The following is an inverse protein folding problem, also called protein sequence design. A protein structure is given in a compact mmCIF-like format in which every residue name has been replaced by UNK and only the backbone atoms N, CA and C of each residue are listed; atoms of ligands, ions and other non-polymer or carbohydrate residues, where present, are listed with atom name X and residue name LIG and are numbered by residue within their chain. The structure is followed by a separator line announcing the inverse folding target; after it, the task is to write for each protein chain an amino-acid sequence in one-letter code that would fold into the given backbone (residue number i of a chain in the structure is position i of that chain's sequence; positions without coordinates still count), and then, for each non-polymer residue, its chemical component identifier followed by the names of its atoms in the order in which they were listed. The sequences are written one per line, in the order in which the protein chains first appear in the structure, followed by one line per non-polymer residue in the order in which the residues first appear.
data_IF_088230602231
#
_entry.id   IF_088230602231
#
_cell.length_a   1.000
_cell.length_b   1.000
_cell.length_c   1.000
_cell.angle_alpha   90.00
_cell.angle_beta   90.00
_cell.angle_gamma   90.00
#
_symmetry.space_group_name_H-M   'P 1'
#
loop_
_entity.id
_entity.type
_entity.pdbx_description
1 polymer ?
#
# COMPACT_ATOMS: atom_id res chain seq x y z
N UNK A 1 27.77 3.80 16.43
CA UNK A 1 28.20 3.54 15.15
C UNK A 1 28.30 2.00 15.31
N UNK A 2 27.56 1.13 14.92
CA UNK A 2 27.95 0.01 15.17
C UNK A 2 28.91 -1.29 14.55
N UNK A 3 28.55 -2.08 14.64
CA UNK A 3 29.21 -3.45 13.76
C UNK A 3 29.55 -3.54 12.21
N UNK A 4 30.61 -3.16 11.05
CA UNK A 4 30.11 -3.05 10.13
C UNK A 4 31.10 -4.26 9.31
N UNK A 5 30.45 -4.93 8.05
CA UNK A 5 31.47 -5.23 7.53
C UNK A 5 31.58 -4.54 6.16
N UNK A 6 32.90 -3.93 5.53
CA UNK A 6 32.74 -3.80 4.33
C UNK A 6 32.54 -4.65 3.19
N UNK A 7 32.15 -4.36 2.19
CA UNK A 7 32.19 -5.12 0.94
C UNK A 7 33.84 -5.94 0.11
N UNK A 8 33.54 -6.87 -0.35
CA UNK A 8 35.09 -7.89 -0.30
C UNK A 8 35.00 -7.35 -2.07
N UNK A 9 35.69 -6.18 -2.73
CA UNK A 9 35.36 -5.79 -3.97
C UNK A 9 36.98 -7.03 -4.24
N UNK A 10 37.26 -7.93 -4.09
CA UNK A 10 38.35 -8.57 -4.79
C UNK A 10 37.50 -9.82 -4.88
N UNK A 11 36.43 -10.21 -4.34
CA UNK A 11 35.71 -11.63 -4.53
C UNK A 11 35.28 -11.22 -6.11
N UNK A 12 35.49 -12.23 -7.24
CA UNK A 12 34.89 -12.71 -8.54
C UNK A 12 33.55 -12.86 -8.59
N UNK A 13 32.91 -13.35 -7.24
CA UNK A 13 31.43 -14.39 -7.33
C UNK A 13 30.77 -13.02 -6.57
N UNK A 14 31.52 -12.39 -5.75
CA UNK A 14 30.61 -11.24 -5.33
C UNK A 14 30.10 -10.07 -6.60
N UNK A 15 31.54 -9.74 -7.28
CA UNK A 15 31.52 -8.51 -8.51
C UNK A 15 30.37 -8.73 -9.12
N UNK A 16 30.12 -10.45 -9.43
CA UNK A 16 29.72 -10.46 -10.80
C UNK A 16 28.07 -10.95 -10.80
N UNK A 17 27.71 -11.11 -8.83
CA UNK A 17 26.29 -10.50 -8.42
C UNK A 17 26.00 -9.30 -8.26
N UNK A 18 26.68 -8.51 -8.18
CA UNK A 18 26.60 -6.93 -7.93
C UNK A 18 26.30 -6.12 -9.44
N UNK A 19 26.82 -6.68 -10.31
CA UNK A 19 26.58 -6.17 -11.35
C UNK A 19 25.28 -6.67 -12.40
N UNK A 20 24.81 -7.76 -11.47
CA UNK A 20 23.20 -7.84 -12.13
C UNK A 20 22.07 -6.89 -10.68
N UNK A 21 22.72 -6.60 -10.17
CA UNK A 21 21.55 -5.78 -8.91
C UNK A 21 21.33 -6.44 -7.81
N UNK A 22 22.52 -7.54 -7.72
CA UNK A 22 22.27 -9.09 -6.56
C UNK A 22 23.48 -9.04 -5.44
N UNK A 23 23.23 -9.58 -4.55
CA UNK A 23 24.10 -9.66 -3.61
C UNK A 23 24.69 -8.54 -2.37
N UNK A 24 23.67 -7.38 -2.60
CA UNK A 24 23.68 -6.43 -1.52
C UNK A 24 23.64 -7.13 -0.08
N UNK A 25 23.17 -8.11 0.01
CA UNK A 25 23.32 -8.84 1.51
C UNK A 25 24.77 -9.46 1.56
N UNK A 26 25.79 -9.15 1.57
CA UNK A 26 27.36 -9.30 2.08
C UNK A 26 27.95 -8.55 2.75
N UNK A 27 27.52 -7.42 2.69
CA UNK A 27 28.18 -6.63 3.56
C UNK A 27 27.36 -5.64 4.50
N UNK A 28 27.52 -4.74 5.49
CA UNK A 28 26.66 -4.06 6.47
C UNK A 28 26.69 -4.73 7.76
N UNK A 29 25.67 -4.70 8.32
CA UNK A 29 25.57 -5.06 9.62
C UNK A 29 25.03 -6.40 9.39
N UNK A 30 25.88 -7.62 10.40
CA UNK A 30 25.53 -8.69 10.54
C UNK A 30 23.84 -8.49 11.24
N UNK A 31 23.03 -10.04 9.94
CA UNK A 31 21.88 -9.95 10.06
C UNK A 31 21.59 -10.86 11.45
N UNK A 32 22.28 -11.74 11.91
CA UNK A 32 22.40 -12.56 13.07
C UNK A 32 23.70 -11.95 14.00
N UNK A 33 23.21 -12.25 15.24
CA UNK A 33 21.97 -11.87 16.02
C UNK A 33 21.47 -10.09 15.87
N UNK A 34 22.16 -9.66 15.60
CA UNK A 34 21.85 -8.04 16.07
C UNK A 34 20.12 -7.84 15.34
N UNK A 35 19.81 -8.28 14.16
CA UNK A 35 18.48 -7.68 13.48
C UNK A 35 17.67 -8.83 13.64
N UNK A 36 18.04 -10.09 13.05
CA UNK A 36 17.35 -11.53 13.25
C UNK A 36 16.67 -11.92 14.74
N UNK A 37 17.71 -11.59 15.80
CA UNK A 37 17.42 -12.10 17.24
C UNK A 37 17.08 -10.84 18.32
N UNK A 38 17.42 -9.68 17.93
CA UNK A 38 17.58 -8.78 18.57
C UNK A 38 16.05 -7.68 18.43
N UNK A 39 16.03 -7.14 17.35
CA UNK A 39 15.50 -5.97 16.90
C UNK A 39 13.86 -6.94 16.42
N UNK A 40 13.99 -7.81 15.59
CA UNK A 40 12.51 -8.69 15.19
C UNK A 40 11.63 -8.81 16.02
N UNK A 41 11.83 -9.31 17.33
CA UNK A 41 11.43 -9.65 18.01
C UNK A 41 10.28 -8.42 18.74
N UNK A 42 11.43 -7.32 19.13
CA UNK A 42 11.05 -5.95 19.32
C UNK A 42 9.68 -5.46 18.66
N UNK A 43 10.42 -5.81 17.68
CA UNK A 43 8.72 -5.03 16.09
C UNK A 43 7.82 -5.81 16.49
N UNK A 44 7.56 -7.52 16.25
CA UNK A 44 6.97 -8.46 16.79
C UNK A 44 6.29 -7.52 18.24
N UNK A 45 6.75 -7.76 18.67
CA UNK A 45 6.12 -7.66 20.31
C UNK A 45 5.30 -6.19 20.22
N UNK A 46 6.17 -5.45 19.56
CA UNK A 46 5.48 -3.62 19.50
C UNK A 46 4.47 -4.04 18.91
N UNK A 47 3.97 -4.41 17.53
CA UNK A 47 3.04 -4.83 16.63
C UNK A 47 1.66 -5.45 17.27
N UNK A 48 2.23 -6.40 18.38
CA UNK A 48 0.96 -7.25 19.08
C UNK A 48 0.42 -6.43 19.90
N UNK A 49 1.20 -5.88 20.63
CA UNK A 49 1.05 -5.05 22.03
C UNK A 49 0.07 -3.63 21.25
N UNK A 50 0.58 -2.94 20.62
CA UNK A 50 -0.36 -2.26 19.90
C UNK A 50 -1.71 -2.50 19.33
N UNK A 51 -1.64 -3.85 18.50
CA UNK A 51 -3.05 -4.27 18.01
C UNK A 51 -3.96 -4.94 19.33
N UNK A 52 -3.56 -5.74 20.06
CA UNK A 52 -3.83 -5.99 21.68
C UNK A 52 -4.85 -4.88 22.12
N UNK A 53 -3.69 -3.62 22.45
CA UNK A 53 -4.11 -2.38 22.95
C UNK A 53 -5.56 -1.70 22.67
N UNK A 54 -5.39 -1.70 21.19
CA UNK A 54 -6.28 -1.43 20.17
C UNK A 54 -7.59 -2.15 20.43
N UNK A 55 -7.37 -3.61 20.56
CA UNK A 55 -8.61 -4.41 20.20
C UNK A 55 -9.42 -4.48 22.06
N UNK A 56 -8.41 -3.90 23.01
CA UNK A 56 -8.80 -4.17 24.25
C UNK A 56 -9.60 -2.72 24.90
N UNK A 57 -9.64 -1.47 23.99
CA UNK A 57 -9.57 -0.22 24.16
C UNK A 57 -10.50 0.19 23.47
N UNK A 58 -10.55 -0.57 22.59
CA UNK A 58 -11.58 -0.14 21.41
C UNK A 58 -12.42 -1.98 20.90
N UNK A 59 -13.57 -2.17 21.40
CA UNK A 59 -14.08 -3.81 21.36
C UNK A 59 -14.72 -3.81 20.07
N UNK A 60 -14.91 -4.42 19.47
CA UNK A 60 -15.66 -4.58 17.75
C UNK A 60 -17.18 -4.48 18.44
N UNK A 61 -18.14 -3.75 17.92
CA UNK A 61 -19.53 -3.98 18.00
C UNK A 61 -19.83 -5.01 17.36
N UNK A 62 -21.18 -5.56 17.99
CA UNK A 62 -21.78 -6.85 17.88
C UNK A 62 -23.34 -5.62 17.07
N UNK A 63 -23.78 -6.11 15.47
CA UNK A 63 -24.64 -5.48 15.00
C UNK A 63 -26.13 -6.55 15.30
N UNK A 64 -26.92 -5.44 14.29
CA UNK A 64 -28.15 -6.70 14.48
C UNK A 64 -28.15 -8.12 13.30
N UNK A 65 -28.83 -9.00 13.51
CA UNK A 65 -29.01 -9.86 13.00
C UNK A 65 -29.15 -9.80 11.49
N UNK A 66 -29.17 -9.96 10.19
CA UNK A 66 -29.82 -9.55 8.99
C UNK A 66 -30.85 -10.20 8.57
N UNK A 67 -31.35 -9.01 8.06
CA UNK A 67 -32.98 -9.18 7.81
C UNK A 67 -33.11 -8.27 5.87
N UNK A 68 -32.97 -9.33 5.25
CA UNK A 68 -33.40 -9.11 3.96
C UNK A 68 -34.47 -8.39 3.41
N UNK A 69 -35.55 -7.98 4.09
CA UNK A 69 -36.48 -7.10 3.26
C UNK A 69 -36.42 -5.65 4.62
N UNK A 70 -35.25 -5.40 5.29
CA UNK A 70 -34.90 -4.32 5.94
C UNK A 70 -33.57 -3.52 5.14
N UNK A 71 -33.34 -2.60 4.73
CA UNK A 71 -31.88 -2.10 4.05
C UNK A 71 -31.70 -0.92 5.15
N UNK A 72 -30.50 -0.97 5.66
CA UNK A 72 -30.22 0.19 6.75
C UNK A 72 -30.29 1.22 5.82
N UNK A 73 -29.94 2.51 7.02
CA UNK A 73 -29.67 3.46 6.05
C UNK A 73 -28.34 4.15 5.32
N UNK A 74 -27.27 3.27 6.01
CA UNK A 74 -25.60 3.53 5.38
C UNK A 74 -25.24 2.06 5.13
N UNK A 75 -24.61 1.99 3.94
CA UNK A 75 -24.23 1.05 3.48
C UNK A 75 -22.93 0.93 2.86
N UNK A 76 -21.72 0.61 3.95
CA UNK A 76 -20.02 0.76 3.63
C UNK A 76 -19.56 -0.15 3.53
N UNK A 77 -18.56 -0.90 2.63
CA UNK A 77 -17.65 -2.11 2.94
C UNK A 77 -16.52 -1.46 3.98
N UNK A 78 -15.95 -2.16 3.98
CA UNK A 78 -14.16 -1.58 4.56
C UNK A 78 -14.03 -1.00 3.90
N UNK A 79 -13.08 -0.05 4.40
CA UNK A 79 -12.11 0.95 4.07
C UNK A 79 -11.20 1.24 2.93
N UNK A 80 -10.59 0.24 3.04
CA UNK A 80 -9.65 -0.10 1.86
C UNK A 80 -10.28 -0.34 0.55
N UNK A 81 -11.89 -0.79 0.75
CA UNK A 81 -12.96 -0.78 -0.68
C UNK A 81 -13.22 1.03 -1.27
N UNK A 82 -12.99 1.70 -0.17
CA UNK A 82 -14.15 2.92 -0.14
C UNK A 82 -13.74 3.54 -1.67
N UNK A 83 -12.37 3.78 -2.06
CA UNK A 83 -12.02 4.22 -3.44
C UNK A 83 -12.69 3.23 -4.86
N UNK A 84 -12.64 2.31 -4.60
CA UNK A 84 -13.36 1.18 -5.35
C UNK A 84 -14.65 1.17 -5.38
N UNK A 85 -15.27 1.21 -4.18
CA UNK A 85 -16.68 1.53 -3.78
C UNK A 85 -17.53 2.91 -4.47
N UNK A 86 -16.89 3.82 -4.16
CA UNK A 86 -16.88 5.24 -5.01
C UNK A 86 -17.00 5.70 -6.71
N UNK A 87 -16.25 4.40 -6.93
CA UNK A 87 -16.40 4.04 -8.62
C UNK A 87 -17.51 3.54 -9.04
N UNK A 88 -18.27 2.39 -8.64
CA UNK A 88 -19.11 1.60 -8.63
C UNK A 88 -20.33 2.48 -8.40
N UNK A 89 -20.62 3.36 -7.42
CA UNK A 89 -21.79 3.93 -7.17
C UNK A 89 -21.85 5.30 -8.06
N UNK A 90 -20.58 5.85 -8.40
CA UNK A 90 -20.22 7.15 -9.30
C UNK A 90 -20.69 6.62 -10.95
N UNK A 91 -20.48 6.04 -11.31
CA UNK A 91 -19.64 5.25 -12.92
C UNK A 91 -21.45 5.09 -13.27
N UNK A 92 -21.90 5.66 -14.33
CA UNK A 92 -23.53 5.01 -14.46
C UNK A 92 -23.27 4.09 -15.45
N UNK A 93 -22.42 3.69 -16.36
CA UNK A 93 -22.40 2.76 -16.98
C UNK A 93 -21.59 1.21 -16.10
N UNK A 94 -22.55 0.36 -15.66
CA UNK A 94 -21.92 -0.92 -14.81
C UNK A 94 -20.51 -1.38 -15.43
N UNK A 95 -20.88 -1.51 -16.66
CA UNK A 95 -19.75 -2.44 -17.20
C UNK A 95 -18.51 -1.41 -17.30
N UNK A 96 -18.81 -0.32 -17.43
CA UNK A 96 -17.11 0.73 -17.44
C UNK A 96 -16.80 0.36 -15.71
N UNK A 97 -17.62 0.75 -14.97
CA UNK A 97 -16.99 0.66 -13.41
C UNK A 97 -16.45 -0.58 -13.12
N UNK A 98 -16.97 -1.67 -13.57
CA UNK A 98 -16.50 -3.24 -13.64
C UNK A 98 -14.72 -2.76 -14.32
N UNK A 99 -14.66 -2.62 -14.96
CA UNK A 99 -13.47 -2.56 -16.24
C UNK A 99 -12.95 -1.71 -15.05
N UNK A 100 -12.94 -0.42 -14.78
CA UNK A 100 -11.99 0.49 -13.77
C UNK A 100 -11.55 0.14 -12.40
N UNK A 101 -12.49 -1.11 -11.90
CA UNK A 101 -12.05 -2.09 -10.52
C UNK A 101 -11.32 -2.72 -10.81
N UNK A 102 -11.18 -3.66 -12.19
CA UNK A 102 -10.47 -4.68 -12.32
C UNK A 102 -9.18 -4.00 -12.64
N UNK A 103 -9.10 -2.49 -13.44
CA UNK A 103 -7.64 -2.28 -13.58
C UNK A 103 -7.03 -1.71 -12.84
N UNK A 104 -7.40 -1.75 -11.88
CA UNK A 104 -6.17 -1.35 -10.54
C UNK A 104 -5.19 -2.61 -10.21
N UNK A 105 -5.58 -3.26 -9.69
CA UNK A 105 -4.63 -4.78 -10.07
C UNK A 105 -3.71 -5.03 -10.97
N UNK A 106 -4.66 -4.94 -12.35
CA UNK A 106 -4.06 -4.83 -13.70
C UNK A 106 -2.65 -4.10 -13.74
N UNK A 107 -3.32 -3.13 -13.72
CA UNK A 107 -2.40 -1.69 -14.20
C UNK A 107 -1.23 -1.73 -13.03
N UNK A 108 -1.47 -2.51 -11.92
CA UNK A 108 -0.02 -2.52 -11.30
C UNK A 108 0.63 -3.52 -11.49
N UNK A 109 -0.23 -4.74 -12.09
CA UNK A 109 1.05 -5.58 -13.01
C UNK A 109 1.98 -5.20 -13.50
N UNK A 110 1.87 -4.46 -14.37
CA UNK A 110 2.04 -3.92 -15.62
C UNK A 110 3.52 -2.80 -14.77
N UNK A 111 3.53 -1.64 -13.82
CA UNK A 111 4.57 -1.22 -13.18
C UNK A 111 5.83 -1.70 -13.70
N UNK A 112 6.18 -2.63 -13.18
CA UNK A 112 7.71 -3.17 -13.36
C UNK A 112 8.30 -3.26 -15.08
N UNK A 113 7.24 -3.70 -15.77
CA UNK A 113 7.25 -4.20 -17.60
C UNK A 113 7.27 -2.62 -17.75
N UNK A 114 6.64 -1.47 -17.48
CA UNK A 114 6.59 -0.17 -18.02
C UNK A 114 7.88 0.64 -17.62
N UNK A 115 8.19 0.92 -16.33
CA UNK A 115 9.25 1.49 -15.85
C UNK A 115 10.51 0.98 -16.10
N UNK A 116 10.66 -0.44 -16.59
CA UNK A 116 12.42 -0.79 -16.91
C UNK A 116 13.09 0.06 -17.72
N UNK A 117 12.34 1.54 -18.66
CA UNK A 117 13.48 2.01 -19.23
C UNK A 117 14.38 2.77 -18.96
N UNK A 118 14.50 2.71 -17.23
CA UNK A 118 15.97 3.39 -16.91
C UNK A 118 15.68 2.23 -15.44
N UNK A 119 17.46 2.45 -15.39
CA UNK A 119 17.65 1.38 -13.91
C UNK A 119 18.15 2.64 -12.60
N UNK A 120 17.34 3.41 -12.37
CA UNK A 120 17.43 4.75 -11.20
C UNK A 120 16.33 4.28 -10.46
N UNK A 121 16.96 4.15 -9.30
CA UNK A 121 15.91 3.93 -7.75
C UNK A 121 15.07 4.95 -7.05
N UNK A 122 16.10 6.08 -7.20
CA UNK A 122 16.07 7.08 -6.59
C UNK A 122 14.42 8.05 -7.13
N UNK A 123 13.79 8.21 -6.12
CA UNK A 123 12.49 9.01 -6.54
C UNK A 123 12.88 10.04 -7.37
N UNK A 124 13.76 11.21 -6.69
CA UNK A 124 14.44 12.25 -7.04
C UNK A 124 15.09 12.28 -8.55
N UNK A 125 15.69 11.21 -9.25
CA UNK A 125 16.08 10.75 -10.64
C UNK A 125 15.18 10.34 -10.95
N UNK A 126 13.36 10.11 -10.71
CA UNK A 126 12.51 9.63 -11.81
C UNK A 126 11.22 10.16 -11.58
N UNK A 127 11.45 11.99 -11.87
CA UNK A 127 10.28 12.96 -11.28
C UNK A 127 8.86 12.60 -11.86
N UNK A 128 9.25 11.93 -13.48
CA UNK A 128 7.55 11.17 -13.72
C UNK A 128 6.95 10.33 -12.85
N UNK A 129 7.19 9.34 -13.08
CA UNK A 129 7.19 8.16 -12.04
C UNK A 129 6.50 8.73 -11.10
N UNK A 130 7.78 9.09 -10.04
CA UNK A 130 6.72 10.06 -8.74
C UNK A 130 5.83 10.77 -9.04
N UNK A 131 5.86 11.75 -9.34
CA UNK A 131 4.33 12.38 -10.01
C UNK A 131 3.11 11.99 -10.22
N UNK A 132 3.07 10.35 -10.93
CA UNK A 132 2.40 9.70 -11.26
C UNK A 132 1.80 9.03 -10.36
N UNK A 133 2.56 8.35 -9.41
CA UNK A 133 2.68 8.13 -8.09
C UNK A 133 1.99 8.72 -7.05
N UNK A 134 2.32 9.92 -6.79
CA UNK A 134 1.35 10.63 -6.22
C UNK A 134 -0.07 11.57 -6.19
N UNK A 135 0.04 11.70 -7.93
CA UNK A 135 -1.65 11.70 -8.43
C UNK A 135 -2.08 10.60 -8.10
N UNK A 136 -1.60 9.55 -8.10
CA UNK A 136 -2.16 8.47 -8.02
C UNK A 136 -3.36 7.84 -6.55
N UNK A 137 -2.15 8.53 -5.72
CA UNK A 137 -2.14 8.19 -4.25
C UNK A 137 -3.26 9.52 -3.98
N UNK A 138 -3.62 10.82 -4.34
CA UNK A 138 -4.07 11.14 -4.01
C UNK A 138 -5.44 11.42 -4.34
N UNK A 139 -5.46 10.98 -6.16
CA UNK A 139 -7.03 10.26 -6.71
C UNK A 139 -7.75 9.11 -5.40
N UNK A 140 -7.06 8.01 -4.70
CA UNK A 140 -7.48 7.44 -4.14
C UNK A 140 -7.83 7.38 -2.74
N UNK A 141 -6.61 8.88 -2.31
CA UNK A 141 -7.28 9.20 -1.19
C UNK A 141 -8.54 9.60 -1.31
N UNK A 142 -8.99 10.64 -2.31
CA UNK A 142 -10.19 11.42 -2.80
C UNK A 142 -11.53 10.93 -2.98
N UNK A 143 -11.51 9.52 -3.29
CA UNK A 143 -12.66 8.61 -3.77
C UNK A 143 -12.63 8.20 -2.33
N UNK A 144 -11.72 7.64 -1.66
CA UNK A 144 -11.76 7.03 -0.32
C UNK A 144 -12.18 7.64 0.20
N UNK A 145 -12.06 9.42 0.42
CA UNK A 145 -13.27 10.03 1.72
C UNK A 145 -14.85 10.33 0.71
N UNK A 146 -14.89 10.56 -0.37
CA UNK A 146 -15.80 10.87 -1.29
C UNK A 146 -17.11 9.80 -1.01
N UNK A 147 -16.54 8.33 -1.07
CA UNK A 147 -17.11 6.93 -0.10
C UNK A 147 -18.14 7.49 0.75
N UNK A 148 -17.69 8.09 1.68
CA UNK A 148 -18.25 8.33 3.08
C UNK A 148 -19.29 9.76 2.86
N UNK A 149 -19.18 10.51 1.82
CA UNK A 149 -20.26 11.63 1.31
C UNK A 149 -21.16 11.17 0.52
N UNK A 150 -22.24 12.07 1.14
CA UNK A 150 -23.64 11.47 0.10
C UNK A 150 -23.16 11.79 -1.56
N UNK A 151 -24.10 11.49 -2.03
CA UNK A 151 -23.70 11.32 -3.90
C UNK A 151 -23.44 12.65 -4.58
N UNK A 152 -24.15 13.73 -4.65
CA UNK A 152 -24.16 14.71 -4.99
C UNK A 152 -23.01 15.79 -4.35
N UNK A 153 -22.13 15.39 -3.49
CA UNK A 153 -21.14 16.23 -3.31
C UNK A 153 -19.81 15.17 -3.11
N UNK A 154 -20.08 14.11 -3.37
CA UNK A 154 -19.10 13.03 -3.44
C UNK A 154 -17.46 13.25 -3.97
N UNK A 155 -17.91 14.38 -5.30
CA UNK A 155 -16.84 14.37 -6.56
C UNK A 155 -16.40 15.84 -5.53
N UNK A 156 -16.61 16.42 -5.09
CA UNK A 156 -16.05 18.04 -4.50
C UNK A 156 -15.96 18.39 -3.02
N UNK A 157 -16.18 16.90 -2.21
CA UNK A 157 -16.16 16.95 -1.37
C UNK A 157 -16.47 17.79 -0.39
N UNK A 158 -17.57 18.76 -0.77
CA UNK A 158 -18.48 19.61 -0.13
C UNK A 158 -17.37 20.77 -0.16
N UNK A 159 -16.23 21.42 -0.95
CA UNK A 159 -15.56 22.21 -0.98
C UNK A 159 -15.24 23.07 -2.07
N UNK A 160 -15.94 22.66 -2.92
CA UNK A 160 -15.99 23.72 -4.45
C UNK A 160 -17.30 22.89 -5.24
#
# INVERSE_FOLDING_TARGET
MGVTKKPDLNDPVLRAKLAKGMGHNYYGEPAWPNDLLYIFPVVILGTIACNVGLAVLEPSMIGEPADPFATPLEILPEWYFFPVFQILRTVPNKLLGVLLMVSVPAGLLTVPFLENVNKFQNPFRRPVATTVFLIGTVVALWLGVGATLPIDKSLTLGLF
#
